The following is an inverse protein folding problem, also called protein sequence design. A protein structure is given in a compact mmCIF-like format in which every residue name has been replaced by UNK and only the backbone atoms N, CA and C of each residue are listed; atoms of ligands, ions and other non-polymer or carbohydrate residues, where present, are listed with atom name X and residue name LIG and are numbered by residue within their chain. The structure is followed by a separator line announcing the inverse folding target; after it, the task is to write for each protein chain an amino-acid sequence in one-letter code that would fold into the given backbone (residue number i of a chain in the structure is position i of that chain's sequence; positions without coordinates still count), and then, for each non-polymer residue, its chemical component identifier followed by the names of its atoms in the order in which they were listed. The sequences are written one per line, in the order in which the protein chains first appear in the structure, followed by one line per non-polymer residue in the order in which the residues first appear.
data_IF_717005592240
#
_entry.id   IF_717005592240
#
_cell.length_a   1.000
_cell.length_b   1.000
_cell.length_c   1.000
_cell.angle_alpha   90.00
_cell.angle_beta   90.00
_cell.angle_gamma   90.00
#
_symmetry.space_group_name_H-M   'P 1'
#
loop_
_entity.id
_entity.type
_entity.pdbx_description
1 polymer ?
#
# COMPACT_ATOMS: atom_id res chain seq x y z
N UNK A 1 -12.36 4.25 -11.42
CA UNK A 1 -12.41 3.58 -10.25
C UNK A 1 -11.49 4.41 -9.71
N UNK A 2 -11.52 4.04 -7.85
CA UNK A 2 -9.91 4.57 -7.34
C UNK A 2 -9.11 3.94 -7.38
N UNK A 3 -7.84 4.61 -7.14
CA UNK A 3 -6.54 4.20 -7.15
C UNK A 3 -5.61 4.37 -5.83
N UNK A 4 -4.95 3.04 -5.94
CA UNK A 4 -4.19 2.83 -4.70
C UNK A 4 -2.67 2.97 -5.12
N UNK A 5 -1.67 3.37 -4.61
CA UNK A 5 -0.61 2.76 -4.58
C UNK A 5 0.10 1.81 -3.88
N UNK A 6 0.85 0.76 -4.03
CA UNK A 6 1.03 -0.86 -3.60
C UNK A 6 2.92 -0.39 -3.29
N UNK A 7 3.60 -0.21 -2.33
CA UNK A 7 4.75 -0.56 -2.33
C UNK A 7 4.78 -1.53 -1.34
N UNK A 8 5.70 -2.82 -2.35
CA UNK A 8 6.36 -4.02 -1.62
C UNK A 8 7.92 -3.54 -1.99
N UNK A 9 8.36 -5.14 -1.37
CA UNK A 9 9.60 -5.43 -1.73
C UNK A 9 9.38 -6.67 -3.25
N UNK A 10 9.95 -7.04 -4.22
CA UNK A 10 9.42 -7.71 -5.12
C UNK A 10 9.69 -9.12 -4.87
N UNK A 11 10.71 -9.61 -3.79
CA UNK A 11 10.17 -11.17 -3.66
C UNK A 11 8.86 -11.16 -2.70
N UNK A 12 8.02 -10.28 -2.65
CA UNK A 12 6.87 -10.75 -1.82
C UNK A 12 5.61 -10.81 -2.26
N UNK A 13 5.83 -10.49 -4.40
CA UNK A 13 4.87 -10.17 -4.74
C UNK A 13 3.58 -11.45 -5.10
N UNK A 14 4.53 -12.33 -4.73
CA UNK A 14 2.96 -13.57 -4.55
C UNK A 14 1.62 -13.34 -3.75
N UNK A 15 2.40 -13.11 -2.17
CA UNK A 15 1.53 -12.99 -1.42
C UNK A 15 0.85 -11.76 -1.60
N UNK A 16 1.34 -10.29 -2.15
CA UNK A 16 1.19 -9.30 -2.64
C UNK A 16 -0.72 -9.57 -3.72
N UNK A 17 0.24 -10.52 -4.81
CA UNK A 17 -1.03 -10.68 -5.93
C UNK A 17 -2.34 -11.16 -5.27
N UNK A 18 -2.42 -11.75 -3.79
CA UNK A 18 -3.77 -12.21 -2.95
C UNK A 18 -4.19 -11.77 -2.81
N UNK A 19 -3.65 -10.48 -2.49
CA UNK A 19 -4.38 -9.00 -1.74
C UNK A 19 -5.26 -8.06 -2.82
N UNK A 20 -4.03 -8.19 -3.70
CA UNK A 20 -4.55 -7.35 -4.91
C UNK A 20 -5.94 -7.69 -5.62
N UNK A 21 -5.87 -9.54 -5.89
CA UNK A 21 -6.72 -9.97 -6.99
C UNK A 21 -8.17 -9.80 -5.42
N UNK A 22 -7.97 -9.90 -4.47
CA UNK A 22 -9.16 -10.29 -3.15
C UNK A 22 -10.03 -8.66 -3.22
N UNK A 23 -8.88 -7.94 -2.97
CA UNK A 23 -9.76 -6.45 -3.33
C UNK A 23 -10.01 -5.50 -4.12
N UNK A 24 -9.80 -5.83 -5.48
CA UNK A 24 -10.47 -5.90 -6.60
C UNK A 24 -11.80 -6.50 -6.87
N UNK A 25 -12.06 -7.59 -6.10
CA UNK A 25 -13.33 -8.02 -6.02
C UNK A 25 -13.98 -7.67 -5.17
N UNK A 26 -13.73 -6.98 -3.84
CA UNK A 26 -14.80 -6.49 -3.38
C UNK A 26 -14.88 -5.48 -3.20
N UNK A 27 -13.90 -4.51 -4.44
CA UNK A 27 -14.17 -3.17 -4.62
C UNK A 27 -13.92 -2.70 -5.61
N UNK A 28 -14.28 -1.72 -6.05
CA UNK A 28 -14.00 -1.07 -7.77
C UNK A 28 -12.99 0.00 -7.48
N UNK A 29 -11.72 -0.93 -7.64
CA UNK A 29 -10.56 -0.29 -7.19
C UNK A 29 -9.59 -0.65 -8.69
N UNK A 30 -8.24 0.53 -8.92
CA UNK A 30 -6.93 0.22 -9.46
C UNK A 30 -5.73 0.30 -8.74
N UNK A 31 -4.78 -0.44 -9.04
CA UNK A 31 -3.58 -0.77 -8.18
C UNK A 31 -2.16 0.06 -9.61
N UNK A 32 -1.96 1.02 -8.66
CA UNK A 32 -0.35 1.14 -9.17
C UNK A 32 1.13 0.93 -8.15
N UNK A 33 1.57 0.69 -8.75
CA UNK A 33 3.30 -0.01 -8.35
C UNK A 33 3.93 -0.12 -9.21
N UNK A 34 5.05 -0.10 -9.29
CA UNK A 34 6.51 0.13 -9.93
C UNK A 34 6.39 -1.05 -11.24
N UNK A 35 5.57 -2.34 -10.71
CA UNK A 35 5.43 -3.54 -12.01
C UNK A 35 4.73 -3.23 -13.46
N UNK A 36 3.46 -1.82 -13.05
CA UNK A 36 2.71 -1.79 -13.81
C UNK A 36 3.26 -0.21 -14.31
N UNK A 37 4.78 -0.16 -14.34
CA UNK A 37 5.84 0.96 -15.30
C UNK A 37 5.77 0.38 -16.44
N UNK A 38 6.14 1.31 -17.27
CA UNK A 38 6.13 1.06 -18.88
C UNK A 38 7.86 0.67 -19.12
N UNK A 39 8.70 0.27 -19.20
CA UNK A 39 9.96 0.31 -20.00
C UNK A 39 10.13 1.15 -20.75
N UNK A 40 11.36 1.41 -20.03
CA UNK A 40 12.04 2.80 -20.32
C UNK A 40 11.26 4.01 -20.00
N UNK A 41 10.14 4.09 -19.14
CA UNK A 41 10.29 5.34 -18.67
C UNK A 41 10.99 5.83 -17.76
N UNK A 42 10.62 7.06 -17.17
CA UNK A 42 11.82 8.17 -16.22
C UNK A 42 10.90 7.01 -15.04
N UNK A 43 11.68 6.21 -14.00
CA UNK A 43 11.03 5.92 -12.90
C UNK A 43 10.76 7.16 -11.54
N UNK A 44 11.07 8.03 -11.07
CA UNK A 44 11.31 9.27 -10.28
C UNK A 44 9.30 9.69 -11.06
N UNK A 45 9.61 10.39 -12.14
CA UNK A 45 8.40 10.76 -12.91
C UNK A 45 7.11 9.98 -12.73
N UNK A 46 7.50 8.99 -13.05
CA UNK A 46 6.43 7.68 -12.94
C UNK A 46 5.67 7.44 -11.64
N UNK A 47 6.30 7.28 -10.86
CA UNK A 47 6.28 7.31 -9.15
C UNK A 47 5.96 7.99 -8.89
N UNK A 48 6.06 9.86 -8.93
CA UNK A 48 5.77 10.92 -8.49
C UNK A 48 3.82 10.99 -9.36
N UNK A 49 4.10 10.66 -10.21
CA UNK A 49 2.66 10.56 -11.44
C UNK A 49 1.50 9.83 -10.36
N UNK A 50 2.33 8.41 -10.35
CA UNK A 50 0.93 7.20 -9.64
C UNK A 50 0.39 7.61 -8.32
N UNK A 51 1.58 8.33 -7.81
CA UNK A 51 1.21 8.78 -6.16
C UNK A 51 0.44 9.85 -6.50
N UNK A 52 0.22 10.83 -7.27
CA UNK A 52 -0.64 12.13 -7.43
C UNK A 52 -1.96 11.28 -7.74
N UNK A 53 -2.13 10.40 -8.52
CA UNK A 53 -3.24 9.97 -9.31
C UNK A 53 -3.66 9.29 -7.52
N UNK A 54 -3.73 8.22 -7.55
CA UNK A 54 -4.00 8.08 -5.83
C UNK A 54 -4.60 7.99 -4.93
N UNK A 55 -5.20 7.76 -4.33
CA UNK A 55 -6.17 8.16 -2.92
C UNK A 55 -5.26 7.56 -1.82
N UNK A 56 -4.52 6.44 -1.69
CA UNK A 56 -4.24 5.62 -0.77
C UNK A 56 -2.75 5.17 -1.03
N UNK A 57 -1.65 5.15 -0.31
CA UNK A 57 -0.72 4.15 -0.61
C UNK A 57 -0.93 3.42 0.73
N UNK A 58 -0.65 1.90 0.48
CA UNK A 58 -0.17 0.69 1.16
C UNK A 58 1.11 0.12 1.12
N UNK A 59 1.49 -0.46 2.04
CA UNK A 59 3.31 -0.69 2.81
C UNK A 59 2.77 -1.37 3.12
N UNK A 60 3.49 -2.79 2.20
CA UNK A 60 4.00 -4.28 2.84
C UNK A 60 5.00 -4.10 3.31
N UNK A 61 5.18 -4.15 4.64
CA UNK A 61 6.38 -4.00 5.58
C UNK A 61 6.60 -5.31 5.91
N UNK A 62 7.78 -6.09 5.17
CA UNK A 62 8.18 -7.64 5.21
C UNK A 62 9.76 -7.61 6.40
N UNK A 63 10.19 -8.60 6.26
CA UNK A 63 11.68 -8.46 6.74
C UNK A 63 12.51 -7.81 5.73
N UNK A 64 11.81 -8.23 4.52
CA UNK A 64 12.98 -8.04 3.12
C UNK A 64 12.66 -6.43 2.89
N UNK A 65 11.99 -6.24 3.57
CA UNK A 65 11.41 -4.08 2.89
C UNK A 65 12.74 -3.46 3.80
N UNK A 66 13.40 -2.56 2.91
CA UNK A 66 14.11 -1.69 3.33
C UNK A 66 14.19 -0.22 2.72
N UNK A 67 13.95 0.64 3.23
CA UNK A 67 13.57 2.06 2.56
C UNK A 67 15.14 2.33 1.46
N UNK A 68 15.44 1.50 0.57
CA UNK A 68 16.30 2.04 0.03
C UNK A 68 15.86 1.84 -1.65
N UNK A 69 16.62 2.83 -2.44
CA UNK A 69 16.37 3.24 -3.84
C UNK A 69 14.97 3.53 -4.05
N UNK A 70 14.41 2.66 -4.89
CA UNK A 70 12.91 3.53 -5.51
C UNK A 70 11.94 3.54 -3.93
N UNK A 71 12.17 2.13 -3.32
CA UNK A 71 11.10 2.20 -2.16
C UNK A 71 11.27 3.07 -1.20
N UNK A 72 12.33 3.99 -0.89
CA UNK A 72 12.54 4.83 -0.01
C UNK A 72 11.91 6.29 -1.27
N UNK A 73 11.88 6.39 -2.46
CA UNK A 73 11.33 7.32 -2.94
C UNK A 73 9.66 7.20 -2.98
N UNK A 74 9.53 5.79 -3.07
CA UNK A 74 8.21 5.65 -2.73
C UNK A 74 7.36 6.82 -1.61
N UNK A 75 7.89 6.09 -0.42
CA UNK A 75 7.84 6.50 1.06
C UNK A 75 7.82 8.15 1.02
N UNK A 76 8.80 9.04 0.58
CA UNK A 76 8.94 10.27 0.06
C UNK A 76 7.50 10.86 -0.26
N UNK A 77 7.30 9.99 -1.82
CA UNK A 77 6.51 10.78 -2.23
C UNK A 77 4.63 10.47 -1.73
N UNK A 78 4.90 9.44 -1.25
CA UNK A 78 3.30 9.30 0.04
C UNK A 78 3.18 10.02 0.84
N UNK A 79 4.25 10.77 1.30
CA UNK A 79 4.82 12.01 2.66
C UNK A 79 3.94 12.96 2.18
N UNK A 80 4.69 13.49 1.04
CA UNK A 80 4.23 14.78 0.30
C UNK A 80 2.99 14.77 -0.26
N UNK A 81 2.69 13.50 -0.75
CA UNK A 81 1.16 13.55 -1.32
C UNK A 81 -0.09 13.94 0.07
N UNK A 82 0.79 13.34 1.30
CA UNK A 82 -0.25 13.00 2.61
C UNK A 82 -0.12 14.72 2.90
N UNK A 83 0.51 15.62 2.85
CA UNK A 83 0.67 16.82 3.29
C UNK A 83 0.57 17.80 2.22
N UNK A 84 0.16 17.55 0.83
CA UNK A 84 -0.88 17.83 -0.25
C UNK A 84 -1.99 18.02 0.05
N UNK A 85 -2.56 16.49 0.23
CA UNK A 85 -4.06 16.01 0.45
C UNK A 85 -4.28 15.29 1.97
N UNK A 86 -5.03 15.94 2.78
CA UNK A 86 -5.39 15.90 4.38
C UNK A 86 -6.02 14.01 4.33
N UNK A 87 -7.38 14.31 3.23
CA UNK A 87 -7.48 13.08 2.92
C UNK A 87 -7.00 11.71 2.62
N UNK A 88 -5.44 11.71 2.16
CA UNK A 88 -4.82 10.81 1.80
C UNK A 88 -4.54 10.09 2.62
N UNK A 89 -4.66 8.54 2.63
CA UNK A 89 -4.46 7.75 2.99
C UNK A 89 -2.75 6.91 3.68
N UNK A 90 -2.26 6.91 4.10
CA UNK A 90 -0.61 6.19 4.12
C UNK A 90 -1.31 4.68 5.46
N UNK A 91 -0.84 3.66 4.67
CA UNK A 91 -1.60 2.89 5.35
C UNK A 91 -0.48 1.79 5.51
N UNK A 92 0.40 0.75 6.91
CA UNK A 92 1.21 0.56 6.82
C UNK A 92 1.08 -0.83 7.57
N UNK A 93 1.42 -2.10 7.34
CA UNK A 93 1.20 -3.25 7.98
C UNK A 93 2.27 -3.75 7.69
N UNK A 94 2.77 -4.63 8.80
CA UNK A 94 4.07 -5.30 9.04
C UNK A 94 3.29 -6.14 9.35
N UNK A 95 4.14 -7.18 8.15
CA UNK A 95 4.31 -8.72 8.56
C UNK A 95 5.34 -9.45 8.91
N UNK A 96 5.03 -10.25 9.49
CA UNK A 96 6.35 -11.37 9.67
C UNK A 96 6.90 -12.69 8.91
N UNK A 97 8.02 -13.16 8.59
CA UNK A 97 7.92 -14.53 7.79
C UNK A 97 7.87 -15.54 8.45
N UNK A 98 8.03 -16.83 8.16
CA UNK A 98 7.80 -18.02 8.27
C UNK A 98 8.91 -18.22 9.97
N UNK A 99 10.17 -17.76 9.78
CA UNK A 99 11.00 -17.68 11.22
C UNK A 99 10.54 -16.52 12.64
N UNK A 100 9.57 -16.09 12.11
CA UNK A 100 8.81 -14.93 13.25
C UNK A 100 9.48 -14.03 13.31
N UNK A 101 10.35 -13.78 12.26
CA UNK A 101 11.10 -12.00 12.19
C UNK A 101 10.20 -11.09 11.55
N UNK A 102 9.79 -10.01 11.97
CA UNK A 102 8.76 -9.22 12.04
C UNK A 102 9.62 -8.12 11.04
N UNK A 103 8.86 -7.53 9.90
CA UNK A 103 9.52 -6.21 8.77
C UNK A 103 9.76 -5.19 10.29
N UNK A 104 10.67 -4.14 9.67
CA UNK A 104 11.01 -2.97 10.22
C UNK A 104 10.33 -1.81 9.71
N UNK A 105 9.23 -0.93 10.75
CA UNK A 105 8.95 -0.01 9.91
C UNK A 105 9.82 1.22 9.69
N UNK A 106 10.14 1.93 8.36
CA UNK A 106 10.89 2.89 8.05
C UNK A 106 10.61 4.22 8.70
N UNK A 107 11.72 4.54 9.01
CA UNK A 107 11.40 5.85 10.26
C UNK A 107 10.65 6.95 9.94
N UNK A 108 10.50 6.98 8.35
CA UNK A 108 9.68 7.79 7.86
C UNK A 108 8.31 7.67 7.94
N UNK A 109 7.69 6.24 7.89
CA UNK A 109 6.66 5.88 8.07
C UNK A 109 6.30 6.02 9.78
N UNK A 110 6.79 6.11 10.73
CA UNK A 110 6.63 6.07 12.01
C UNK A 110 6.15 7.25 12.72
N UNK A 111 5.74 8.06 11.83
CA UNK A 111 4.82 9.29 12.33
C UNK A 111 3.10 8.50 12.32
N UNK A 112 3.08 7.47 11.36
CA UNK A 112 1.58 7.24 10.97
C UNK A 112 1.13 6.15 11.35
N UNK A 113 0.21 5.83 12.07
CA UNK A 113 -0.14 4.86 12.59
C UNK A 113 -0.10 3.46 12.16
N UNK A 114 0.38 1.95 12.65
CA UNK A 114 0.87 1.14 11.60
C UNK A 114 -0.17 -0.22 12.44
N UNK A 115 -0.21 -1.28 11.66
CA UNK A 115 -0.75 -2.44 11.95
C UNK A 115 0.09 -3.75 11.75
N UNK A 116 0.15 -4.76 12.91
CA UNK A 116 0.79 -5.48 12.93
C UNK A 116 -0.22 -7.13 12.95
N UNK A 117 -0.73 -7.22 11.35
CA UNK A 117 -1.71 -8.34 11.19
C UNK A 117 -1.37 -9.43 11.76
N UNK A 118 -2.44 -10.38 12.63
CA UNK A 118 -1.88 -11.73 12.74
C UNK A 118 -1.81 -12.47 11.54
N UNK A 119 -3.24 -12.15 10.45
CA UNK A 119 -3.44 -13.01 9.60
C UNK A 119 -3.68 -11.77 8.23
N UNK A 120 -3.85 -12.66 7.09
CA UNK A 120 -4.32 -12.52 5.93
C UNK A 120 -5.22 -11.62 5.83
N UNK A 121 -6.83 -12.33 6.83
CA UNK A 121 -7.65 -11.54 6.52
C UNK A 121 -7.97 -10.07 7.81
N UNK A 122 -7.51 -10.51 8.53
CA UNK A 122 -7.13 -9.15 9.18
C UNK A 122 -6.37 -8.28 8.67
N UNK A 123 -5.23 -8.45 7.84
CA UNK A 123 -5.25 -7.39 6.76
C UNK A 123 -6.03 -6.65 6.21
N UNK A 124 -6.30 -7.58 5.23
CA UNK A 124 -7.45 -7.13 4.38
C UNK A 124 -8.53 -6.23 5.33
N UNK A 125 -9.48 -6.35 6.22
CA UNK A 125 -9.97 -5.80 7.44
C UNK A 125 -9.18 -4.07 7.78
N UNK A 126 -8.36 -4.32 7.60
CA UNK A 126 -7.47 -3.17 8.31
C UNK A 126 -7.18 -2.16 6.88
N UNK A 127 -7.06 -3.01 5.74
CA UNK A 127 -7.12 -2.24 4.67
C UNK A 127 -8.67 -1.36 4.29
N UNK A 128 -9.44 -2.05 4.18
CA UNK A 128 -10.92 -1.62 4.56
C UNK A 128 -11.12 -0.44 5.01
N UNK A 129 -10.85 -0.80 6.04
CA UNK A 129 -11.13 0.51 7.10
C UNK A 129 -10.30 1.37 6.93
N UNK A 130 -9.33 1.53 6.48
CA UNK A 130 -8.69 2.18 6.13
C UNK A 130 -8.82 3.25 4.84
N UNK A 131 -9.25 2.93 3.95
CA UNK A 131 -9.28 3.57 2.66
C UNK A 131 -10.71 4.37 2.31
N UNK A 132 -10.44 5.39 2.01
CA UNK A 132 -11.66 6.50 1.51
C UNK A 132 -12.66 5.95 1.18
N UNK A 133 -13.14 5.11 1.93
CA UNK A 133 -14.87 4.21 1.65
C UNK A 133 -15.92 4.98 2.37
N UNK A 134 -16.77 5.33 1.17
CA UNK A 134 -17.98 5.07 1.94
C UNK A 134 -19.30 3.73 1.63
N UNK A 135 -19.44 3.08 2.97
CA UNK A 135 -20.40 1.97 2.98
C UNK A 135 -21.85 2.58 3.16
N UNK A 136 -22.51 2.08 2.23
CA UNK A 136 -24.06 1.92 2.35
C UNK A 136 -24.82 1.22 3.32
N UNK A 137 -25.99 1.12 3.49
CA UNK A 137 -26.67 0.60 4.38
C UNK A 137 -26.50 -0.88 3.71
N UNK A 138 -26.35 -1.72 4.58
CA UNK A 138 -26.39 -3.20 3.90
C UNK A 138 -27.92 -3.51 3.69
N UNK A 139 -29.02 -3.89 3.09
CA UNK A 139 -30.36 -3.98 2.85
C UNK A 139 -30.55 -5.63 3.00
N UNK A 140 -31.26 -6.22 3.44
CA UNK A 140 -32.25 -7.46 2.85
C UNK A 140 -33.31 -7.72 1.60
N UNK A 141 -33.24 -8.25 1.06
CA UNK A 141 -33.96 -8.36 -0.36
C UNK A 141 -34.75 -8.92 0.22
#
# INVERSE_FOLDING_TARGET
PMKIFLSHKSINKDKVRDFKKTLELLVFLRWLDEESMSAGANLERALQQGMSDSCAAIFFITPDYKDEKYLASEIDYAIARKREEENFSIITLVFSNENGEKGIVPTMLKPYVWKEPANDLIALNEILKSLPLEVGDIRFK
#
